data_IF_551063018844
#
_entry.id   IF_551063018844
#
_cell.length_a   1.000
_cell.length_b   1.000
_cell.length_c   1.000
_cell.angle_alpha   90.00
_cell.angle_beta   90.00
_cell.angle_gamma   90.00
#
_symmetry.space_group_name_H-M   'P 1'
#
loop_
_entity.id
_entity.type
_entity.pdbx_description
1 polymer ?
#
# COMPACT_ATOMS: atom_id res chain seq x y z
N UNK A 1 14.07 12.52 -18.32
CA UNK A 1 13.18 12.29 -17.82
C UNK A 1 12.26 13.25 -17.33
N UNK A 2 11.00 13.23 -17.95
CA UNK A 2 10.23 14.94 -17.68
C UNK A 2 9.72 15.17 -16.17
N UNK A 3 10.21 15.88 -15.52
CA UNK A 3 9.58 16.35 -14.07
C UNK A 3 8.02 16.07 -14.12
N UNK A 4 7.10 14.83 -14.11
CA UNK A 4 6.24 14.86 -14.17
C UNK A 4 5.64 15.66 -12.56
N UNK A 5 5.22 16.36 -12.16
CA UNK A 5 4.16 17.22 -10.91
C UNK A 5 2.95 16.50 -11.35
N UNK A 6 2.97 15.13 -10.76
CA UNK A 6 1.58 14.90 -10.10
C UNK A 6 0.87 15.75 -9.20
N UNK A 7 -0.34 15.46 -9.71
CA UNK A 7 -1.10 16.34 -8.81
C UNK A 7 -2.00 15.78 -7.70
N UNK A 8 -2.75 14.80 -8.99
CA UNK A 8 -3.89 14.25 -7.94
C UNK A 8 -3.64 12.91 -7.86
N UNK A 9 -3.62 12.03 -6.69
CA UNK A 9 -3.27 10.73 -6.57
C UNK A 9 -3.49 9.69 -7.60
N UNK A 10 -5.02 9.89 -8.23
CA UNK A 10 -5.26 9.15 -9.39
C UNK A 10 -3.90 8.75 -10.49
N UNK A 11 -3.42 10.02 -10.52
CA UNK A 11 -2.53 10.08 -11.86
C UNK A 11 -1.51 9.52 -11.59
N UNK A 12 -1.01 9.00 -10.31
CA UNK A 12 0.05 8.32 -9.56
C UNK A 12 -0.43 6.51 -9.90
N UNK A 13 -1.68 6.54 -9.09
CA UNK A 13 -2.00 5.30 -9.61
C UNK A 13 -2.05 4.71 -10.96
N UNK A 14 -2.56 5.54 -11.97
CA UNK A 14 -2.56 5.52 -12.89
C UNK A 14 -1.02 5.16 -13.84
N UNK A 15 -0.22 5.82 -13.23
CA UNK A 15 1.02 4.97 -13.75
C UNK A 15 1.68 4.11 -13.04
N UNK A 16 1.10 3.42 -11.89
CA UNK A 16 1.56 2.22 -11.04
C UNK A 16 0.95 1.19 -12.54
N UNK A 17 -0.99 1.31 -12.39
CA UNK A 17 -1.46 0.27 -13.21
C UNK A 17 -0.35 0.22 -14.31
N UNK A 18 -0.26 1.46 -15.27
CA UNK A 18 0.74 1.23 -16.31
C UNK A 18 1.89 0.51 -16.33
N UNK A 19 2.71 0.53 -15.05
CA UNK A 19 3.98 -0.09 -14.79
C UNK A 19 4.00 -1.57 -14.84
N UNK A 20 2.38 -2.20 -13.64
CA UNK A 20 2.16 -3.46 -13.81
C UNK A 20 2.02 -3.74 -14.53
N UNK A 21 1.05 -3.61 -15.81
CA UNK A 21 0.49 -4.08 -17.01
C UNK A 21 1.82 -4.30 -17.89
N UNK A 22 2.87 -3.60 -17.87
CA UNK A 22 3.84 -3.56 -18.66
C UNK A 22 5.05 -4.43 -18.49
N UNK A 23 4.80 -5.09 -17.47
CA UNK A 23 5.13 -6.58 -16.72
C UNK A 23 4.39 -7.47 -17.08
N UNK A 24 3.44 -7.58 -17.48
CA UNK A 24 2.56 -8.47 -17.84
C UNK A 24 1.56 -8.98 -16.60
N UNK A 25 1.38 -8.43 -15.66
CA UNK A 25 0.41 -8.32 -15.08
C UNK A 25 -1.25 -7.27 -15.64
N UNK A 26 -2.34 -7.98 -15.06
CA UNK A 26 -3.64 -8.07 -15.70
C UNK A 26 -4.43 -7.98 -14.36
N UNK A 27 -5.19 -6.47 -14.14
CA UNK A 27 -5.83 -5.91 -13.77
C UNK A 27 -7.31 -6.93 -13.40
N UNK A 28 -7.43 -7.26 -12.19
CA UNK A 28 -8.22 -8.30 -11.91
C UNK A 28 -8.47 -9.62 -11.66
N UNK A 29 -6.96 -10.03 -12.17
CA UNK A 29 -6.73 -11.77 -12.70
C UNK A 29 -5.29 -11.85 -11.77
N UNK A 30 -4.37 -10.86 -11.86
CA UNK A 30 -2.99 -10.74 -11.24
C UNK A 30 -3.04 -9.69 -10.07
N UNK A 31 -3.20 -8.69 -10.35
CA UNK A 31 -3.60 -7.85 -9.22
C UNK A 31 -4.55 -7.22 -9.10
N UNK A 32 -5.11 -6.42 -8.05
CA UNK A 32 -6.06 -5.98 -7.83
C UNK A 32 -6.06 -4.41 -6.61
N UNK A 33 -7.13 -3.72 -6.94
CA UNK A 33 -6.83 -2.17 -6.30
C UNK A 33 -7.61 -2.20 -5.39
N UNK A 34 -7.35 -1.27 -4.38
CA UNK A 34 -8.22 -1.06 -3.02
C UNK A 34 -9.11 -2.38 -2.41
N UNK A 35 -10.66 -2.32 -2.82
CA UNK A 35 -11.48 -3.46 -2.10
C UNK A 35 -11.63 -4.54 -3.07
N UNK A 36 -10.66 -4.75 -3.97
CA UNK A 36 -11.05 -5.92 -5.02
C UNK A 36 -10.24 -6.83 -4.56
N UNK A 37 -9.55 -6.74 -2.98
CA UNK A 37 -8.99 -8.00 -2.09
C UNK A 37 -9.55 -9.45 -2.04
N UNK A 38 -8.75 -10.53 -2.41
CA UNK A 38 -9.57 -11.99 -2.44
C UNK A 38 -9.32 -12.22 -0.53
N UNK A 39 -10.31 -13.11 -0.30
CA UNK A 39 -10.41 -13.48 1.07
C UNK A 39 -9.54 -13.91 2.01
N UNK A 40 -8.38 -14.27 0.98
CA UNK A 40 -7.05 -14.81 1.84
C UNK A 40 -6.42 -13.58 2.01
N UNK A 41 -5.83 -12.53 1.19
CA UNK A 41 -5.70 -11.32 1.64
C UNK A 41 -6.35 -10.27 2.50
N UNK A 42 -7.80 -10.58 2.30
CA UNK A 42 -8.27 -10.18 3.65
C UNK A 42 -8.21 -10.47 4.99
N UNK A 43 -8.25 -11.84 4.90
CA UNK A 43 -7.43 -12.60 6.31
C UNK A 43 -6.30 -12.06 6.36
N UNK A 44 -5.15 -12.21 5.99
CA UNK A 44 -3.54 -12.22 5.64
C UNK A 44 -3.70 -10.32 6.28
N UNK A 45 -4.46 -9.41 6.05
CA UNK A 45 -4.66 -8.21 6.37
C UNK A 45 -5.55 -7.48 7.88
N UNK A 46 -6.05 -8.85 8.31
CA UNK A 46 -7.09 -8.81 9.26
C UNK A 46 -6.35 -8.27 10.18
N UNK A 47 -6.79 -7.09 11.03
CA UNK A 47 -6.23 -6.17 12.27
C UNK A 47 -4.90 -5.54 11.51
N UNK A 48 -4.64 -4.87 10.45
CA UNK A 48 -3.70 -3.56 9.88
C UNK A 48 -4.80 -2.69 9.40
N UNK A 49 -5.57 -2.62 10.10
CA UNK A 49 -7.09 -1.37 9.60
C UNK A 49 -6.22 -0.62 10.42
N UNK A 50 -6.43 1.06 9.50
CA UNK A 50 -5.83 2.28 9.99
C UNK A 50 -6.86 2.96 10.56
N UNK A 51 -8.34 2.34 11.11
CA UNK A 51 -9.29 2.99 11.76
C UNK A 51 -9.37 2.75 13.31
N UNK A 52 -10.04 3.58 13.87
CA UNK A 52 -9.84 3.28 15.74
C UNK A 52 -11.03 1.94 15.63
N UNK A 53 -12.07 1.42 14.91
CA UNK A 53 -12.84 0.43 14.92
C UNK A 53 -11.94 -0.82 14.01
N UNK A 54 -11.07 -1.71 14.63
CA UNK A 54 -10.09 -2.66 14.35
C UNK A 54 -11.28 -4.17 13.40
N UNK A 55 -12.23 -3.58 13.15
CA UNK A 55 -12.92 -4.47 12.70
C UNK A 55 -12.88 -5.11 10.86
N UNK A 56 -12.09 -4.10 10.66
CA UNK A 56 -11.89 -4.16 9.19
C UNK A 56 -10.48 -4.79 9.24
N UNK A 57 -10.21 -5.30 8.02
CA UNK A 57 -9.05 -5.51 7.08
C UNK A 57 -8.27 -3.98 6.59
N UNK A 58 -6.81 -4.26 6.72
CA UNK A 58 -6.27 -3.18 6.08
C UNK A 58 -6.62 -2.99 4.04
N UNK A 59 -6.41 -1.70 3.81
CA UNK A 59 -6.99 -1.74 2.59
C UNK A 59 -5.49 -0.93 1.77
N UNK A 60 -4.82 -1.47 1.01
CA UNK A 60 -3.52 -0.80 0.50
C UNK A 60 -4.43 -0.41 -0.78
N UNK A 61 -3.85 0.69 -2.11
CA UNK A 61 -3.80 0.70 -3.21
C UNK A 61 -4.26 -0.40 -3.83
N UNK A 62 -3.06 -0.95 -3.97
CA UNK A 62 -2.54 -2.15 -5.13
C UNK A 62 -2.12 -3.39 -3.98
N UNK A 63 -2.44 -4.29 -4.91
CA UNK A 63 -2.23 -6.06 -4.16
C UNK A 63 -2.07 -7.15 -5.38
N UNK A 64 -1.06 -7.72 -5.25
CA UNK A 64 -0.73 -8.59 -6.00
C UNK A 64 -0.72 -10.26 -5.29
N UNK A 65 -1.16 -11.34 -5.55
CA UNK A 65 -1.21 -12.23 -5.03
C UNK A 65 -1.08 -13.41 -6.10
N UNK A 66 -0.51 -13.28 -7.39
CA UNK A 66 0.32 -14.09 -8.31
C UNK A 66 1.17 -15.22 -7.49
N UNK A 67 2.12 -14.56 -7.14
CA UNK A 67 3.11 -14.91 -6.10
C UNK A 67 2.90 -15.62 -4.75
N UNK A 68 4.46 -16.42 -4.76
CA UNK A 68 4.09 -17.54 -3.54
C UNK A 68 3.94 -16.10 -2.31
N UNK A 69 4.85 -14.73 -2.22
CA UNK A 69 4.65 -13.81 -1.06
C UNK A 69 3.84 -12.53 -1.74
N UNK A 70 2.49 -12.17 -1.32
CA UNK A 70 2.09 -11.39 -1.68
C UNK A 70 2.77 -10.13 -1.90
N UNK A 71 2.20 -9.27 -2.99
CA UNK A 71 3.07 -7.67 -2.54
C UNK A 71 1.82 -6.73 -2.58
N UNK A 72 1.95 -6.28 -1.64
CA UNK A 72 1.46 -4.43 -1.64
C UNK A 72 1.67 -3.24 -1.86
N UNK A 73 1.21 -2.40 -2.51
CA UNK A 73 1.85 -0.67 -2.93
C UNK A 73 0.60 0.06 -2.19
N UNK A 74 1.62 0.86 -1.77
CA UNK A 74 0.82 1.93 -0.62
C UNK A 74 1.62 3.01 -1.16
N UNK A 75 1.56 3.85 -2.17
CA UNK A 75 1.33 5.57 -2.55
C UNK A 75 1.14 6.31 -2.08
N UNK A 76 2.04 7.38 -1.51
CA UNK A 76 1.63 8.85 -1.01
C UNK A 76 2.41 10.16 -1.59
N UNK A 77 1.26 10.71 -2.71
CA UNK A 77 1.53 11.77 -2.82
C UNK A 77 2.49 12.96 -2.55
N UNK A 78 1.71 13.37 -1.40
CA UNK A 78 1.80 14.48 -0.89
C UNK A 78 2.46 14.16 0.57
N UNK A 79 3.15 12.95 0.56
CA UNK A 79 4.29 13.01 1.54
C UNK A 79 5.79 13.02 0.83
N UNK A 80 6.52 13.83 1.52
CA UNK A 80 7.62 13.90 1.13
C UNK A 80 8.87 12.95 2.52
N UNK A 81 8.25 12.20 3.34
CA UNK A 81 9.00 11.88 4.34
C UNK A 81 8.87 10.60 4.14
N UNK A 82 10.18 9.53 4.01
CA UNK A 82 10.42 8.58 3.71
C UNK A 82 10.23 7.71 4.84
N UNK A 83 10.61 7.71 6.01
CA UNK A 83 10.81 6.70 6.95
C UNK A 83 10.69 7.40 8.56
N UNK A 84 10.00 7.51 9.71
CA UNK A 84 10.51 7.62 11.41
C UNK A 84 10.72 6.42 11.77
N UNK A 85 11.92 6.39 12.17
CA UNK A 85 12.39 5.88 13.46
C UNK A 85 13.06 5.86 14.63
N UNK A 86 12.81 5.60 15.67
CA UNK A 86 14.09 5.70 16.34
C UNK A 86 15.06 4.68 16.89
N UNK A 87 15.88 4.40 17.51
CA UNK A 87 17.05 3.73 18.22
C UNK A 87 16.19 2.27 17.88
N UNK A 88 15.09 2.43 18.74
CA UNK A 88 14.45 1.29 19.28
C UNK A 88 13.59 0.56 17.85
N UNK A 89 13.42 0.98 16.86
CA UNK A 89 13.16 0.66 15.35
C UNK A 89 11.93 1.98 14.92
N UNK A 90 11.44 1.10 14.20
CA UNK A 90 10.43 2.12 13.48
C UNK A 90 9.30 2.40 13.92
N UNK A 91 9.15 3.60 13.75
CA UNK A 91 7.77 4.02 14.28
C UNK A 91 6.13 3.75 13.95
N UNK A 92 5.11 3.16 14.46
CA UNK A 92 3.74 2.30 14.28
C UNK A 92 2.75 3.17 14.57
N UNK A 93 2.76 4.40 15.26
CA UNK A 93 1.75 5.52 15.90
C UNK A 93 1.25 5.63 14.52
N UNK A 94 -0.16 6.21 14.45
CA UNK A 94 -0.89 6.69 13.35
C UNK A 94 -0.42 7.68 12.90
N UNK A 95 0.02 8.52 13.72
CA UNK A 95 0.90 9.65 12.79
C UNK A 95 2.24 9.19 11.84
N UNK A 96 2.90 8.50 12.82
CA UNK A 96 3.78 7.93 11.41
C UNK A 96 3.73 7.01 10.56
N UNK A 97 2.65 6.37 10.42
CA UNK A 97 2.00 5.32 9.34
C UNK A 97 1.11 6.33 8.67
N UNK A 98 0.46 7.44 8.64
CA UNK A 98 -0.27 8.20 7.90
C UNK A 98 0.96 8.78 7.08
N UNK A 99 1.98 9.55 7.65
CA UNK A 99 2.51 10.94 7.25
C UNK A 99 4.12 10.26 6.95
N UNK A 100 4.48 9.13 6.38
CA UNK A 100 5.10 8.52 5.85
C UNK A 100 5.22 7.66 5.53
N UNK A 101 6.36 7.06 4.19
CA UNK A 101 6.19 5.90 3.15
C UNK A 101 6.36 4.25 3.64
N UNK A 102 7.60 4.37 4.31
CA UNK A 102 7.94 3.31 5.08
C UNK A 102 6.73 2.81 5.86
N UNK A 103 6.45 3.65 7.13
CA UNK A 103 6.21 3.28 8.08
C UNK A 103 4.39 2.86 7.64
N UNK A 104 3.89 3.29 6.79
CA UNK A 104 2.34 3.11 5.91
C UNK A 104 2.34 1.71 5.66
N UNK A 105 3.74 1.04 4.68
CA UNK A 105 4.05 -0.23 3.94
C UNK A 105 3.88 -1.22 5.02
N UNK A 106 5.41 -0.61 6.11
CA UNK A 106 5.20 -1.79 7.19
C UNK A 106 3.97 -2.28 8.44
N UNK A 107 2.88 -1.14 8.75
CA UNK A 107 1.78 -1.16 9.43
C UNK A 107 1.06 -2.59 8.59
N UNK A 108 1.38 -2.71 7.23
CA UNK A 108 0.32 -3.90 7.39
C UNK A 108 1.19 -5.49 7.10
N UNK A 109 2.13 -5.18 7.89
CA UNK A 109 2.89 -6.50 7.81
C UNK A 109 3.25 -6.85 9.22
N UNK A 110 2.57 -6.51 10.14
CA UNK A 110 2.24 -6.34 11.37
C UNK A 110 1.39 -7.71 12.06
N UNK A 111 1.93 -9.02 12.48
CA UNK A 111 1.33 -9.93 12.89
C UNK A 111 1.84 -9.64 14.18
#
# INVERSE_FOLDING_TARGET
MSNTKWVLEDDVNDWVKHQLESIGLVKNKTYTVESGMSEYMKNALAGSAKTERKTNFGKPDFQIEQYDIPVIFEDKLHVKKLINETKDGIKLDEKSVSSYAVNGGLFYAQI
#
